data_IF_143012534633
#
_entry.id   IF_143012534633
#
_cell.length_a   1.000
_cell.length_b   1.000
_cell.length_c   1.000
_cell.angle_alpha   90.00
_cell.angle_beta   90.00
_cell.angle_gamma   90.00
#
_symmetry.space_group_name_H-M   'P 1'
#
loop_
_entity.id
_entity.type
_entity.pdbx_description
1 polymer ?
#
# COMPACT_ATOMS: atom_id res chain seq x y z
N UNK A 1 -6.88 -24.57 9.38
CA UNK A 1 -5.67 -23.24 9.06
C UNK A 1 -5.39 -24.16 8.16
N UNK A 2 -4.65 -23.70 6.96
CA UNK A 2 -4.29 -24.68 6.17
C UNK A 2 -2.70 -25.05 5.89
N UNK A 3 -1.98 -26.29 6.06
CA UNK A 3 -0.89 -26.72 6.05
C UNK A 3 0.40 -25.86 4.98
N UNK A 4 1.14 -25.60 5.26
CA UNK A 4 1.76 -24.70 4.68
C UNK A 4 1.93 -25.82 2.96
N UNK A 5 2.17 -26.96 2.65
CA UNK A 5 2.29 -27.84 1.44
C UNK A 5 0.41 -27.52 0.95
N UNK A 6 -0.12 -27.15 1.34
CA UNK A 6 -2.19 -27.07 0.85
C UNK A 6 -1.39 -25.60 0.29
N UNK A 7 -0.94 -24.28 0.76
CA UNK A 7 -0.36 -23.05 0.55
C UNK A 7 0.52 -23.04 -1.05
N UNK A 8 1.24 -24.24 -0.53
CA UNK A 8 2.28 -24.30 -1.96
C UNK A 8 1.40 -24.65 -3.10
N UNK A 9 0.96 -25.99 -2.96
CA UNK A 9 0.06 -26.41 -4.07
C UNK A 9 -1.49 -25.28 -4.94
N UNK A 10 -1.83 -24.54 -3.85
CA UNK A 10 -2.67 -23.78 -4.46
C UNK A 10 -2.00 -22.50 -5.29
N UNK A 11 -1.03 -22.06 -4.50
CA UNK A 11 -0.10 -20.41 -5.28
C UNK A 11 0.36 -21.17 -6.62
N UNK A 12 0.42 -22.84 -7.08
CA UNK A 12 1.13 -23.21 -8.27
C UNK A 12 -0.15 -23.60 -8.75
N UNK A 13 -1.53 -23.83 -8.61
CA UNK A 13 -2.66 -24.08 -9.01
C UNK A 13 -2.84 -22.72 -9.66
N UNK A 14 -2.85 -21.49 -9.19
CA UNK A 14 -3.80 -20.27 -9.38
C UNK A 14 -2.47 -19.89 -10.17
N UNK A 15 -1.01 -20.11 -10.09
CA UNK A 15 -0.26 -19.89 -11.27
C UNK A 15 -0.49 -20.31 -12.58
N UNK A 16 -0.53 -21.74 -12.36
CA UNK A 16 -0.92 -22.49 -13.91
C UNK A 16 -2.23 -21.96 -14.66
N UNK A 17 -3.22 -21.56 -14.01
CA UNK A 17 -4.21 -20.55 -14.33
C UNK A 17 -3.72 -18.89 -14.96
N UNK A 18 -2.68 -18.75 -15.17
CA UNK A 18 -2.49 -17.10 -15.32
C UNK A 18 -2.62 -16.38 -14.74
N UNK A 19 -2.85 -16.90 -13.20
CA UNK A 19 -2.94 -15.44 -12.76
C UNK A 19 -2.04 -15.07 -11.83
N UNK A 20 -1.82 -13.28 -12.01
CA UNK A 20 -0.76 -12.62 -11.27
C UNK A 20 -0.10 -13.14 -9.83
N UNK A 21 0.77 -12.38 -9.48
CA UNK A 21 1.40 -12.58 -8.31
C UNK A 21 0.55 -11.98 -7.26
N UNK A 22 0.26 -10.47 -7.88
CA UNK A 22 -1.17 -9.82 -6.94
C UNK A 22 -2.46 -10.18 -6.71
N UNK A 23 -3.29 -10.71 -7.96
CA UNK A 23 -4.24 -12.09 -7.71
C UNK A 23 -4.30 -12.99 -7.09
N UNK A 24 -3.07 -13.75 -6.84
CA UNK A 24 -2.83 -15.24 -5.74
C UNK A 24 -2.63 -14.30 -4.44
N UNK A 25 -1.78 -13.40 -4.42
CA UNK A 25 -1.52 -12.39 -2.86
C UNK A 25 -3.14 -12.27 -2.30
N UNK A 26 -3.99 -11.43 -2.85
CA UNK A 26 -5.40 -11.13 -2.82
C UNK A 26 -5.72 -12.58 -2.77
N UNK A 27 -6.19 -14.24 -3.53
CA UNK A 27 -6.60 -15.17 -3.21
C UNK A 27 -6.43 -15.98 -2.27
N UNK A 28 -5.41 -16.07 -1.72
CA UNK A 28 -4.43 -16.43 -0.96
C UNK A 28 -4.57 -15.80 0.61
N UNK A 29 -4.96 -14.86 0.28
CA UNK A 29 -4.59 -13.89 1.65
C UNK A 29 -3.30 -13.75 2.51
N UNK A 30 -2.21 -13.83 1.44
CA UNK A 30 -0.95 -13.61 1.82
C UNK A 30 -0.01 -12.12 1.15
N UNK A 31 0.89 -12.17 1.67
CA UNK A 31 2.12 -10.76 1.37
C UNK A 31 2.54 -11.21 -0.48
N UNK A 32 2.55 -10.49 -1.46
CA UNK A 32 2.73 -10.62 -2.63
C UNK A 32 4.42 -11.50 -2.57
N UNK A 33 5.30 -11.24 -1.44
CA UNK A 33 6.61 -11.99 -1.48
C UNK A 33 6.44 -13.14 -0.81
N UNK A 34 5.45 -13.36 0.17
CA UNK A 34 5.09 -14.66 0.32
C UNK A 34 5.02 -15.71 -0.74
N UNK A 35 3.87 -14.81 -1.70
CA UNK A 35 3.50 -15.36 -2.57
C UNK A 35 4.46 -16.29 -3.51
N UNK A 36 5.88 -15.15 -3.98
CA UNK A 36 7.20 -15.45 -4.45
C UNK A 36 7.66 -16.59 -4.10
N UNK A 37 7.93 -16.74 -2.36
CA UNK A 37 8.62 -17.67 -1.68
C UNK A 37 7.51 -19.05 -1.82
N UNK A 38 6.35 -19.03 -1.55
CA UNK A 38 5.29 -20.23 -2.19
C UNK A 38 5.74 -20.78 -3.22
N UNK A 39 5.99 -20.24 -4.65
CA UNK A 39 5.74 -20.77 -5.91
C UNK A 39 7.38 -20.85 -6.13
N UNK A 40 8.30 -20.57 -5.39
CA UNK A 40 9.94 -20.82 -5.69
C UNK A 40 10.13 -22.07 -4.67
N UNK A 41 9.49 -22.27 -3.89
CA UNK A 41 9.89 -23.96 -2.49
C UNK A 41 9.48 -24.96 -3.67
N UNK A 42 8.40 -24.87 -4.77
CA UNK A 42 8.21 -26.31 -5.23
C UNK A 42 9.32 -26.45 -6.36
N UNK A 43 10.22 -25.41 -6.07
CA UNK A 43 11.42 -25.45 -7.36
C UNK A 43 12.36 -25.64 -6.74
N UNK A 44 13.02 -25.40 -5.64
CA UNK A 44 14.07 -25.13 -4.98
C UNK A 44 14.04 -25.23 -3.53
N UNK A 45 14.78 -26.51 -2.85
CA UNK A 45 14.54 -26.27 -1.69
C UNK A 45 15.24 -25.29 -1.01
N UNK A 46 15.12 -23.78 -1.18
CA UNK A 46 15.45 -22.83 -0.62
C UNK A 46 15.47 -23.13 1.18
N UNK A 47 16.72 -22.89 1.35
CA UNK A 47 17.63 -22.34 2.76
C UNK A 47 16.89 -21.40 3.25
N UNK A 48 16.42 -20.55 2.95
CA UNK A 48 15.82 -19.51 3.51
C UNK A 48 14.23 -19.78 4.02
N UNK A 49 14.31 -19.00 5.41
CA UNK A 49 13.80 -19.19 6.44
C UNK A 49 11.39 -18.65 5.60
N UNK A 50 10.83 -19.07 6.09
CA UNK A 50 9.66 -18.39 5.72
C UNK A 50 9.54 -16.61 6.02
N UNK A 51 9.11 -16.00 4.99
CA UNK A 51 8.63 -14.34 5.52
C UNK A 51 7.59 -14.36 6.39
N UNK A 52 7.95 -13.18 7.26
CA UNK A 52 7.19 -12.92 8.28
C UNK A 52 5.95 -12.24 7.29
N UNK A 53 4.51 -12.79 7.71
CA UNK A 53 3.58 -12.25 6.75
C UNK A 53 2.07 -12.12 7.53
N UNK A 54 1.78 -10.64 7.16
CA UNK A 54 1.02 -10.23 8.37
C UNK A 54 0.10 -9.94 6.97
N UNK A 55 -1.01 -10.38 6.49
CA UNK A 55 -2.49 -10.10 5.73
C UNK A 55 -3.13 -9.46 6.62
N UNK A 56 -3.76 -7.87 6.07
CA UNK A 56 -4.75 -7.19 6.73
C UNK A 56 -5.87 -6.87 5.78
N UNK A 57 -6.57 -7.30 5.47
CA UNK A 57 -7.44 -7.52 4.77
C UNK A 57 -8.69 -6.16 5.52
N UNK A 58 -8.54 -5.22 3.98
CA UNK A 58 -8.82 -4.02 4.16
C UNK A 58 -10.30 -3.73 3.64
N UNK A 59 -10.45 -4.99 2.69
CA UNK A 59 -12.35 -4.78 1.80
C UNK A 59 -13.06 -4.38 2.70
N UNK A 60 -13.21 -4.62 3.89
CA UNK A 60 -14.42 -4.24 4.86
C UNK A 60 -14.26 -2.69 5.04
N UNK A 61 -13.50 -1.90 5.04
CA UNK A 61 -13.35 -0.68 4.86
C UNK A 61 -13.11 -0.12 3.77
N UNK A 62 -12.56 -0.83 1.92
CA UNK A 62 -12.22 -0.11 1.23
C UNK A 62 -13.74 -0.28 0.51
N UNK A 63 -14.52 -0.82 1.21
CA UNK A 63 -16.05 -1.40 0.31
C UNK A 63 -17.10 -0.20 0.86
N UNK A 64 -16.45 0.88 1.75
CA UNK A 64 -17.60 1.64 2.23
C UNK A 64 -16.69 2.82 2.65
N UNK A 65 -17.29 3.77 1.89
CA UNK A 65 -16.83 5.36 1.56
C UNK A 65 -16.89 6.10 3.47
N UNK A 66 -18.04 5.58 4.22
CA UNK A 66 -18.32 6.65 5.01
C UNK A 66 -16.76 5.69 6.18
N UNK A 67 -16.14 4.31 5.86
CA UNK A 67 -15.50 3.80 6.89
C UNK A 67 -14.11 4.40 6.28
N UNK A 68 -13.87 4.42 4.87
CA UNK A 68 -12.80 5.14 4.21
C UNK A 68 -13.12 6.70 4.95
N UNK A 69 -13.77 7.67 4.47
CA UNK A 69 -13.76 8.69 5.67
C UNK A 69 -13.29 8.78 6.96
N UNK A 70 -13.71 7.77 7.69
CA UNK A 70 -13.23 7.64 9.13
C UNK A 70 -11.74 7.87 9.27
N UNK A 71 -11.20 6.52 8.58
CA UNK A 71 -9.63 6.03 8.57
C UNK A 71 -9.18 7.57 8.17
N UNK A 72 -9.54 8.10 7.14
CA UNK A 72 -8.71 9.16 6.63
C UNK A 72 -9.03 10.11 7.84
N UNK A 73 -9.86 10.74 8.20
CA UNK A 73 -9.90 11.36 9.76
C UNK A 73 -9.24 11.30 10.93
N UNK A 74 -9.40 10.29 10.66
CA UNK A 74 -8.17 9.07 12.33
C UNK A 74 -6.78 9.76 11.79
N UNK A 75 -6.32 9.01 10.47
CA UNK A 75 -4.65 9.89 9.66
C UNK A 75 -4.49 10.96 10.06
N UNK A 76 -5.65 11.87 9.94
CA UNK A 76 -5.76 13.41 10.27
C UNK A 76 -5.61 13.65 11.36
N UNK A 77 -6.13 13.20 12.27
CA UNK A 77 -6.10 13.24 13.69
C UNK A 77 -4.44 13.32 14.57
N UNK A 78 -4.06 11.61 14.07
CA UNK A 78 -2.73 11.63 14.21
C UNK A 78 -1.61 12.77 13.94
N UNK A 79 -1.78 13.17 12.38
CA UNK A 79 -0.78 14.03 11.69
C UNK A 79 -0.89 15.23 12.87
N UNK A 80 -2.00 16.06 13.27
CA UNK A 80 -2.00 16.81 14.45
C UNK A 80 -1.52 17.06 15.42
N UNK A 81 -1.61 15.79 16.18
CA UNK A 81 -1.28 15.41 17.32
C UNK A 81 0.52 15.37 17.04
N UNK A 82 1.22 14.75 15.91
CA UNK A 82 2.74 14.94 15.75
C UNK A 82 2.99 16.50 15.15
N UNK A 83 2.35 17.20 14.60
CA UNK A 83 2.73 18.37 14.07
C UNK A 83 2.53 19.36 15.85
N UNK A 84 1.06 19.18 16.64
CA UNK A 84 1.58 19.81 18.08
C UNK A 84 2.24 19.61 18.37
N UNK A 85 3.12 18.40 18.62
CA UNK A 85 4.29 17.93 19.41
C UNK A 85 5.81 18.19 18.97
N UNK A 86 5.77 18.84 18.05
CA UNK A 86 6.84 19.11 17.27
C UNK A 86 7.72 17.93 16.54
N UNK A 87 6.87 16.80 16.31
CA UNK A 87 7.60 16.12 15.95
C UNK A 87 7.63 16.22 14.19
N UNK A 88 7.11 16.80 13.76
CA UNK A 88 7.48 17.44 12.38
C UNK A 88 6.28 18.56 12.24
N UNK A 89 6.77 19.49 10.76
CA UNK A 89 6.48 20.93 10.56
C UNK A 89 5.39 20.59 9.99
N UNK A 90 4.12 21.66 9.81
CA UNK A 90 2.87 22.05 9.12
C UNK A 90 3.10 21.73 8.14
N UNK A 91 2.40 20.73 7.06
CA UNK A 91 2.63 20.29 5.43
C UNK A 91 1.66 21.50 5.13
N UNK A 92 2.23 21.62 3.16
CA UNK A 92 1.88 22.49 2.88
C UNK A 92 1.05 21.92 1.57
N UNK A 93 1.48 20.38 1.61
CA UNK A 93 0.74 19.62 0.70
C UNK A 93 0.62 18.34 1.34
N UNK A 94 -0.85 18.22 0.89
CA UNK A 94 -0.83 16.05 1.07
C UNK A 94 -0.62 15.38 -0.18
N UNK A 95 0.17 14.57 -0.11
CA UNK A 95 0.67 13.70 -1.43
C UNK A 95 0.15 12.27 -1.26
N UNK A 96 -0.73 11.91 -2.06
CA UNK A 96 -1.48 10.23 -2.47
C UNK A 96 -0.69 9.32 -3.14
N UNK A 97 -0.42 8.69 -2.75
CA UNK A 97 0.27 7.31 -3.65
C UNK A 97 -0.91 6.80 -4.21
N UNK A 98 -0.94 6.93 -5.84
CA UNK A 98 -2.11 6.43 -6.52
C UNK A 98 -2.70 5.09 -6.47
N UNK A 99 -3.59 4.90 -6.43
CA UNK A 99 -4.69 3.71 -5.81
C UNK A 99 -5.29 3.53 -4.99
N UNK A 100 -5.24 2.64 -4.05
CA UNK A 100 -6.03 3.12 -2.58
C UNK A 100 -5.77 4.21 -1.64
N UNK A 101 -4.49 4.34 -1.90
CA UNK A 101 -3.45 5.87 -1.19
C UNK A 101 -4.47 6.89 -1.59
N UNK A 102 -4.92 7.58 -2.27
CA UNK A 102 -5.33 8.48 -3.12
C UNK A 102 -6.72 9.02 -2.47
N UNK A 103 -7.53 7.39 -2.20
CA UNK A 103 -8.72 7.79 -1.64
C UNK A 103 -8.82 8.34 0.05
N UNK A 104 -7.41 7.62 0.69
CA UNK A 104 -7.15 8.15 2.10
C UNK A 104 -6.28 9.74 1.99
N UNK A 105 -5.64 9.55 1.18
CA UNK A 105 -5.10 11.13 0.89
C UNK A 105 -6.05 12.24 0.93
N UNK A 106 -6.76 11.96 -0.29
CA UNK A 106 -8.30 13.49 -0.22
C UNK A 106 -8.85 13.66 0.81
N UNK A 107 -8.80 12.34 2.01
CA UNK A 107 -9.63 12.93 3.24
C UNK A 107 -9.03 13.16 4.43
N UNK A 108 -7.93 12.90 3.96
CA UNK A 108 -6.48 13.18 4.90
C UNK A 108 -6.35 15.15 4.52
N UNK A 109 -6.22 15.49 3.06
CA UNK A 109 -6.12 16.88 2.14
C UNK A 109 -7.24 17.91 3.12
N UNK A 110 -8.12 17.07 3.11
CA UNK A 110 -9.94 17.92 3.44
C UNK A 110 -9.85 18.39 4.97
N UNK A 111 -9.70 17.65 5.85
CA UNK A 111 -9.46 17.30 7.44
C UNK A 111 -8.26 18.70 7.41
N UNK A 112 -6.86 18.12 7.06
CA UNK A 112 -5.87 19.49 7.38
C UNK A 112 -5.75 20.59 6.70
N UNK A 113 -7.33 20.53 5.21
CA UNK A 113 -7.28 21.59 4.69
C UNK A 113 -6.33 22.49 3.99
N UNK A 114 -5.62 21.27 3.14
CA UNK A 114 -4.47 21.48 2.58
C UNK A 114 -4.50 20.71 1.08
N UNK A 115 -4.14 21.39 0.28
CA UNK A 115 -3.79 21.12 -0.95
C UNK A 115 -3.50 19.61 -1.53
N UNK A 116 -4.24 18.80 -2.17
CA UNK A 116 -4.12 17.28 -2.75
C UNK A 116 -3.10 17.32 -4.22
N UNK A 117 -1.89 16.65 -3.65
CA UNK A 117 -0.88 16.06 -4.83
C UNK A 117 -1.06 14.84 -4.88
N UNK A 118 -0.81 14.14 -6.40
CA UNK A 118 -0.77 12.59 -6.20
C UNK A 118 0.37 12.16 -7.18
N UNK A 119 0.75 11.30 -6.24
CA UNK A 119 2.06 10.16 -7.18
C UNK A 119 2.15 8.96 -7.68
N UNK A 120 1.92 9.04 -8.89
CA UNK A 120 2.30 7.65 -9.27
C UNK A 120 3.78 6.92 -9.20
N UNK A 121 3.71 5.72 -8.77
CA UNK A 121 5.10 4.96 -8.15
C UNK A 121 5.24 4.60 -9.69
N UNK A 122 6.80 4.55 -9.82
CA UNK A 122 7.47 3.72 -11.35
C UNK A 122 8.14 3.36 -10.62
N UNK A 123 8.54 1.80 -11.22
CA UNK A 123 10.07 1.02 -10.93
C UNK A 123 10.99 1.27 -12.02
N UNK A 124 12.11 1.73 -11.82
CA UNK A 124 13.17 2.30 -12.75
C UNK A 124 13.78 1.03 -12.43
N UNK A 125 15.15 0.93 -13.56
CA UNK A 125 15.69 -0.30 -13.29
C UNK A 125 16.95 -0.01 -12.03
N UNK A 126 17.65 -1.10 -11.78
CA UNK A 126 18.15 -1.15 -10.54
C UNK A 126 17.00 -0.96 -9.25
N UNK A 127 15.93 -1.42 -8.91
CA UNK A 127 15.38 -1.45 -8.10
C UNK A 127 14.85 -0.45 -7.41
N UNK A 128 15.16 0.60 -8.06
CA UNK A 128 15.12 2.09 -7.47
C UNK A 128 13.47 2.33 -7.95
N UNK A 129 12.87 3.31 -6.74
CA UNK A 129 11.37 3.66 -7.07
C UNK A 129 11.62 5.23 -7.61
N UNK A 130 10.90 5.49 -8.67
CA UNK A 130 10.58 6.60 -8.82
C UNK A 130 9.26 7.08 -8.82
N UNK A 131 8.81 8.43 -8.93
CA UNK A 131 7.48 8.71 -8.73
C UNK A 131 7.29 10.01 -9.55
N UNK A 132 5.88 10.03 -10.89
CA UNK A 132 5.71 10.63 -11.49
C UNK A 132 4.20 11.61 -11.15
N UNK A 133 4.27 13.05 -10.69
CA UNK A 133 3.43 13.75 -9.96
C UNK A 133 2.45 14.25 -11.22
N UNK A 134 1.21 13.62 -10.91
CA UNK A 134 -0.31 13.77 -11.80
C UNK A 134 -0.37 15.62 -11.14
N UNK A 135 -0.31 16.06 -12.84
CA UNK A 135 -0.08 17.59 -13.09
C UNK A 135 -1.55 18.46 -13.15
N UNK A 136 -2.64 17.35 -12.90
CA UNK A 136 -3.67 17.48 -12.44
C UNK A 136 -3.92 18.01 -11.25
N UNK A 137 -3.29 17.86 -10.25
CA UNK A 137 -3.08 18.10 -9.00
C UNK A 137 -2.34 19.12 -8.28
N UNK A 138 -1.97 19.19 -7.26
CA UNK A 138 -1.46 20.59 -6.68
C UNK A 138 0.04 19.88 -6.57
N UNK A 139 1.08 21.27 -7.07
CA UNK A 139 2.33 21.33 -7.31
C UNK A 139 3.22 20.95 -5.80
N UNK A 140 4.09 20.54 -5.88
CA UNK A 140 4.81 19.82 -4.20
C UNK A 140 6.35 20.46 -4.92
N UNK A 141 6.64 21.49 -5.52
CA UNK A 141 7.98 22.24 -6.17
C UNK A 141 8.39 22.96 -4.97
N UNK A 142 9.25 23.08 -3.62
CA UNK A 142 9.70 23.56 -2.78
C UNK A 142 8.53 23.13 -1.29
N UNK A 143 8.28 22.54 -1.18
CA UNK A 143 6.50 22.88 -0.28
C UNK A 143 6.90 21.73 0.48
N UNK A 144 6.92 21.86 1.84
CA UNK A 144 6.45 20.62 3.00
C UNK A 144 5.71 19.82 2.71
N UNK A 145 5.58 18.86 2.74
CA UNK A 145 4.50 17.01 2.29
C UNK A 145 4.52 16.74 3.34
N UNK A 146 3.11 16.23 3.32
CA UNK A 146 2.76 14.77 3.71
C UNK A 146 2.62 13.83 3.36
N UNK A 147 2.94 12.62 2.91
CA UNK A 147 3.15 11.19 2.27
C UNK A 147 1.95 10.19 2.98
#
# INVERSE_FOLDING_TARGET
MRSLDQLVAKAQELKSRGLTTQEISEELKVQADTVVWLLLRGKERLRRPAPTDLFVDWSQIGSNVRRLSLAGWALADLARESIASGEFEQPEVVVAIEGSGLVLGMSVAEQLERPLASVRPQRVADNKLSGAINPSFASIDNKKVLV
#
